data_IF_179098661321
#
_entry.id   IF_179098661321
#
_cell.length_a   1.000
_cell.length_b   1.000
_cell.length_c   1.000
_cell.angle_alpha   90.00
_cell.angle_beta   90.00
_cell.angle_gamma   90.00
#
_symmetry.space_group_name_H-M   'P 1'
#
loop_
_entity.id
_entity.type
_entity.pdbx_description
1 polymer ?
#
# COMPACT_ATOMS: atom_id res chain seq x y z
N UNK A 1 -25.11 21.88 22.77
CA UNK A 1 -24.64 22.22 21.41
C UNK A 1 -25.60 20.76 20.40
N UNK A 2 -26.49 20.85 19.50
CA UNK A 2 -26.79 20.04 18.63
C UNK A 2 -26.54 20.99 17.31
N UNK A 3 -25.52 20.30 16.46
CA UNK A 3 -25.72 20.38 14.94
C UNK A 3 -27.19 20.93 14.62
N UNK A 4 -26.87 22.12 13.72
CA UNK A 4 -28.17 22.63 13.23
C UNK A 4 -28.35 21.64 11.90
N UNK A 5 -29.73 21.47 11.17
CA UNK A 5 -29.80 20.83 9.89
C UNK A 5 -28.96 21.05 8.64
N UNK A 6 -29.00 22.35 8.87
CA UNK A 6 -27.86 22.58 7.38
C UNK A 6 -26.33 22.32 7.60
N UNK A 7 -25.88 22.46 9.09
CA UNK A 7 -24.30 21.78 9.32
C UNK A 7 -24.57 20.04 9.08
N UNK A 8 -25.76 19.47 9.42
CA UNK A 8 -25.73 18.34 9.08
C UNK A 8 -25.59 17.67 7.33
N UNK A 9 -26.33 18.52 6.84
CA UNK A 9 -26.46 18.44 5.39
C UNK A 9 -25.03 18.70 4.28
N UNK A 10 -24.32 20.00 5.38
CA UNK A 10 -23.03 20.33 4.32
C UNK A 10 -21.77 18.93 5.00
N UNK A 11 -21.89 18.60 6.40
CA UNK A 11 -20.90 17.58 6.81
C UNK A 11 -21.22 16.28 5.63
N UNK A 12 -22.69 16.05 5.22
CA UNK A 12 -22.90 14.64 4.71
C UNK A 12 -22.35 14.87 3.54
N UNK A 13 -22.63 16.31 2.60
CA UNK A 13 -22.11 16.24 1.44
C UNK A 13 -20.15 16.51 1.72
N UNK A 14 -19.67 17.22 2.26
CA UNK A 14 -17.95 16.91 2.87
C UNK A 14 -17.75 15.00 2.92
N UNK A 15 -18.87 14.85 3.81
CA UNK A 15 -18.86 12.96 3.97
C UNK A 15 -18.39 12.57 2.42
N UNK A 16 -19.38 12.61 1.66
CA UNK A 16 -19.82 12.33 0.72
C UNK A 16 -18.95 12.27 -0.42
N UNK A 17 -18.32 13.65 -0.54
CA UNK A 17 -17.19 14.41 -1.40
C UNK A 17 -15.77 13.51 -0.94
N UNK A 18 -15.80 13.37 0.68
CA UNK A 18 -14.30 13.00 0.98
C UNK A 18 -13.96 11.94 0.83
N UNK A 19 -15.52 10.75 0.69
CA UNK A 19 -15.56 9.25 0.39
C UNK A 19 -15.35 8.72 -0.95
N UNK A 20 -15.29 9.78 -2.08
CA UNK A 20 -15.27 9.86 -3.53
C UNK A 20 -14.17 10.28 -3.78
N UNK A 21 -13.35 11.23 -3.04
CA UNK A 21 -12.03 11.54 -3.46
C UNK A 21 -10.92 10.74 -2.81
N UNK A 22 -11.39 9.92 -1.87
CA UNK A 22 -11.12 8.53 -0.66
C UNK A 22 -11.01 7.45 -1.76
N UNK A 23 -12.38 7.10 -2.36
CA UNK A 23 -12.63 5.79 -2.87
C UNK A 23 -11.85 6.24 -4.51
N UNK A 24 -11.74 7.13 -5.17
CA UNK A 24 -10.63 7.99 -6.21
C UNK A 24 -8.74 7.74 -6.44
N UNK A 25 -9.27 8.30 -4.89
CA UNK A 25 -7.67 8.17 -4.63
C UNK A 25 -6.87 6.59 -5.04
N UNK A 26 -7.46 5.61 -4.67
CA UNK A 26 -7.04 4.08 -5.24
C UNK A 26 -6.29 3.64 -4.23
N UNK A 27 -5.85 2.32 -4.38
CA UNK A 27 -5.32 1.73 -3.33
C UNK A 27 -3.79 1.80 -3.14
N UNK A 28 -3.56 2.36 -4.21
CA UNK A 28 -1.85 2.66 -4.58
C UNK A 28 -1.74 4.13 -3.76
N UNK A 29 -2.35 4.68 -3.74
CA UNK A 29 -2.15 6.23 -3.12
C UNK A 29 -1.15 6.05 -2.23
N UNK A 30 -0.27 7.36 -2.17
CA UNK A 30 0.49 7.48 -1.40
C UNK A 30 1.53 6.23 -1.04
N UNK A 31 1.27 4.87 -1.93
CA UNK A 31 2.44 3.65 -1.72
C UNK A 31 3.80 3.87 -1.99
N UNK A 32 4.10 4.02 -0.73
CA UNK A 32 6.23 4.79 -0.57
C UNK A 32 7.09 4.54 -1.88
N UNK A 33 6.89 3.01 -2.33
CA UNK A 33 7.66 2.56 -3.26
C UNK A 33 7.15 3.10 -5.06
N UNK A 34 6.00 3.49 -4.79
CA UNK A 34 5.66 4.14 -5.95
C UNK A 34 5.98 4.90 -6.25
N UNK A 35 5.95 6.72 -5.06
CA UNK A 35 6.47 7.28 -4.58
C UNK A 35 7.76 7.72 -4.98
N UNK A 36 8.72 6.24 -4.14
CA UNK A 36 9.98 6.39 -4.25
C UNK A 36 10.00 6.32 -5.85
N UNK A 37 9.72 5.67 -6.71
CA UNK A 37 10.18 5.21 -7.79
C UNK A 37 9.97 6.71 -8.56
N UNK A 38 8.48 7.20 -8.69
CA UNK A 38 8.64 8.30 -9.08
C UNK A 38 9.77 9.53 -9.19
N UNK A 39 9.72 9.28 -8.04
CA UNK A 39 10.56 10.60 -7.62
C UNK A 39 12.02 10.55 -7.63
N UNK A 40 12.70 8.97 -8.08
CA UNK A 40 13.78 8.82 -8.78
C UNK A 40 14.04 8.96 -10.28
N UNK A 41 12.89 8.45 -11.04
CA UNK A 41 12.67 9.04 -12.33
C UNK A 41 13.06 10.60 -12.73
N UNK A 42 11.97 11.09 -11.64
CA UNK A 42 11.96 12.51 -11.45
C UNK A 42 13.47 12.83 -11.72
N UNK A 43 14.25 12.81 -10.79
CA UNK A 43 15.67 13.01 -10.25
C UNK A 43 16.49 12.75 -11.57
N UNK A 44 16.24 11.84 -12.29
CA UNK A 44 17.44 10.83 -13.35
C UNK A 44 16.97 12.17 -14.24
N UNK A 45 16.12 12.73 -14.85
CA UNK A 45 15.72 13.03 -15.36
C UNK A 45 16.13 14.79 -15.17
N UNK A 46 16.16 15.12 -14.44
CA UNK A 46 17.30 16.34 -13.87
C UNK A 46 18.63 16.21 -13.61
N UNK A 47 18.71 15.40 -13.48
CA UNK A 47 20.23 15.04 -13.15
C UNK A 47 21.10 15.22 -14.48
N UNK A 48 22.10 16.26 -14.85
CA UNK A 48 22.97 15.84 -15.52
C UNK A 48 23.57 14.54 -15.91
N UNK A 49 24.08 14.51 -17.07
CA UNK A 49 24.73 13.30 -18.02
C UNK A 49 26.86 13.67 -17.33
N UNK A 50 27.23 13.18 -16.56
CA UNK A 50 28.59 14.31 -17.26
C UNK A 50 29.59 13.76 -17.99
N UNK A 51 30.33 14.14 -18.44
CA UNK A 51 31.06 13.51 -19.81
C UNK A 51 30.91 13.79 -21.03
N UNK A 52 29.50 14.61 -21.34
CA UNK A 52 29.16 15.21 -22.75
C UNK A 52 29.08 17.07 -22.42
N UNK A 53 29.02 17.22 -23.95
CA UNK A 53 28.75 18.95 -24.21
C UNK A 53 27.85 18.92 -22.72
N UNK A 54 28.08 20.44 -22.16
CA UNK A 54 27.39 21.27 -21.22
C UNK A 54 26.06 21.46 -21.74
N UNK A 55 26.12 22.14 -22.87
CA UNK A 55 25.10 22.33 -23.65
C UNK A 55 23.76 21.54 -24.08
N UNK A 56 23.81 20.06 -23.81
CA UNK A 56 23.36 18.92 -23.98
C UNK A 56 23.10 18.03 -23.13
N UNK A 57 24.21 18.58 -21.53
CA UNK A 57 24.01 17.55 -20.51
C UNK A 57 22.19 17.53 -19.64
N UNK A 58 21.19 18.42 -19.95
CA UNK A 58 20.14 17.78 -19.75
C UNK A 58 18.96 17.92 -20.41
N UNK A 59 18.17 17.54 -20.32
CA UNK A 59 16.86 17.60 -21.16
C UNK A 59 16.23 18.66 -21.26
N UNK A 60 16.14 19.70 -20.08
CA UNK A 60 15.90 20.90 -20.67
C UNK A 60 16.67 21.94 -21.23
N UNK A 61 17.38 21.73 -21.39
CA UNK A 61 18.53 22.46 -22.54
C UNK A 61 18.59 21.80 -24.08
N UNK A 62 17.65 21.23 -24.37
CA UNK A 62 17.36 19.92 -25.74
C UNK A 62 15.54 20.34 -25.54
N UNK A 63 15.10 21.50 -25.29
CA UNK A 63 13.60 21.81 -25.33
C UNK A 63 13.05 20.78 -24.79
N UNK A 64 13.37 19.87 -23.91
CA UNK A 64 12.29 18.92 -23.13
C UNK A 64 12.27 19.57 -21.08
N UNK A 65 11.53 19.93 -21.00
CA UNK A 65 11.13 20.47 -19.85
C UNK A 65 10.16 19.76 -18.90
N UNK A 66 10.50 19.92 -17.58
CA UNK A 66 8.93 19.06 -16.76
C UNK A 66 8.29 20.61 -16.22
N UNK A 67 6.90 20.30 -16.29
CA UNK A 67 6.09 21.41 -15.75
C UNK A 67 5.93 22.01 -14.52
N UNK A 68 5.67 23.30 -14.81
CA UNK A 68 6.10 24.19 -13.69
C UNK A 68 5.05 24.22 -12.45
N UNK A 69 4.25 23.27 -12.60
CA UNK A 69 3.17 23.30 -12.15
C UNK A 69 2.86 21.53 -10.91
N UNK A 70 3.08 21.73 -9.79
CA UNK A 70 3.41 20.62 -8.83
C UNK A 70 2.49 19.88 -8.84
N UNK A 71 0.85 20.61 -9.12
CA UNK A 71 -0.13 19.25 -9.60
C UNK A 71 -0.08 18.37 -11.11
N UNK A 72 1.12 18.92 -11.47
CA UNK A 72 0.95 18.40 -12.85
C UNK A 72 1.72 16.84 -12.64
N UNK A 73 2.19 16.64 -11.73
CA UNK A 73 3.33 15.38 -11.15
C UNK A 73 4.28 14.99 -12.40
N UNK A 74 5.32 16.36 -12.54
CA UNK A 74 6.07 15.88 -13.32
C UNK A 74 5.92 15.48 -14.72
N UNK A 75 4.35 16.02 -14.93
CA UNK A 75 4.52 15.71 -16.56
C UNK A 75 5.75 16.22 -17.81
N UNK A 76 5.81 16.39 -18.54
CA UNK A 76 7.04 16.22 -19.63
C UNK A 76 6.13 17.21 -21.02
N UNK A 77 6.96 18.44 -20.69
CA UNK A 77 6.11 19.48 -21.94
C UNK A 77 7.51 19.55 -22.97
N UNK A 78 7.20 19.48 -23.68
CA UNK A 78 8.11 18.79 -25.41
C UNK A 78 8.15 20.46 -26.12
N UNK A 79 9.39 20.99 -26.67
CA UNK A 79 9.89 21.83 -26.94
C UNK A 79 10.05 21.18 -28.99
N UNK A 80 9.10 21.06 -29.80
CA UNK A 80 9.87 20.64 -30.75
C UNK A 80 10.53 21.15 -31.56
N UNK A 81 10.60 22.61 -31.50
CA UNK A 81 11.34 23.62 -32.26
C UNK A 81 12.95 23.31 -31.54
N UNK A 82 12.90 24.05 -30.44
CA UNK A 82 14.63 23.52 -29.76
C UNK A 82 14.82 22.08 -30.03
N UNK A 83 14.35 21.33 -29.54
CA UNK A 83 14.83 19.56 -30.01
C UNK A 83 15.21 20.18 -31.40
N UNK A 84 14.67 20.33 -32.61
CA UNK A 84 15.38 20.15 -33.51
C UNK A 84 16.28 21.33 -33.92
N UNK A 85 16.95 22.17 -33.40
CA UNK A 85 17.58 23.20 -33.35
C UNK A 85 18.87 22.67 -32.50
N UNK A 86 18.79 21.78 -31.12
CA UNK A 86 19.66 21.25 -30.98
C UNK A 86 20.43 20.16 -31.39
N UNK A 87 19.41 19.05 -32.20
CA UNK A 87 19.65 18.55 -32.84
C UNK A 87 20.56 18.66 -34.09
N UNK A 88 20.17 19.75 -34.86
CA UNK A 88 20.63 20.26 -36.02
C UNK A 88 22.24 20.82 -35.87
N UNK A 89 22.33 21.40 -34.30
CA UNK A 89 23.37 21.88 -33.88
C UNK A 89 24.66 20.36 -33.35
N UNK A 90 24.24 19.98 -32.28
CA UNK A 90 24.96 18.61 -32.15
C UNK A 90 24.26 17.68 -32.13
N UNK A 91 24.42 16.54 -33.12
CA UNK A 91 23.71 15.05 -32.84
C UNK A 91 23.99 14.50 -32.00
N UNK A 92 25.71 14.42 -32.00
CA UNK A 92 26.45 13.67 -30.99
C UNK A 92 26.60 13.96 -29.58
N UNK A 93 25.92 14.66 -29.69
CA UNK A 93 25.60 15.28 -27.83
C UNK A 93 24.30 14.71 -27.50
N UNK A 94 23.69 14.85 -28.56
CA UNK A 94 21.65 14.33 -28.47
C UNK A 94 22.45 12.61 -27.89
N UNK A 95 22.96 12.32 -28.83
CA UNK A 95 23.03 10.86 -29.03
C UNK A 95 23.63 10.32 -27.32
N UNK A 96 24.89 11.35 -27.15
CA UNK A 96 25.58 11.01 -25.68
C UNK A 96 24.55 11.26 -24.39
N UNK A 97 23.50 12.36 -24.46
CA UNK A 97 22.68 12.47 -23.45
C UNK A 97 21.92 11.14 -23.13
N UNK A 98 21.07 10.07 -24.15
CA UNK A 98 20.30 9.12 -23.72
C UNK A 98 21.24 8.00 -23.86
N UNK A 99 22.40 7.31 -24.33
CA UNK A 99 22.78 6.08 -24.78
C UNK A 99 24.55 6.32 -24.04
N UNK A 100 25.15 6.85 -23.63
CA UNK A 100 26.65 6.97 -22.86
C UNK A 100 27.28 5.96 -22.14
N UNK A 101 27.91 5.21 -22.49
CA UNK A 101 28.54 3.60 -22.22
C UNK A 101 29.30 4.03 -20.87
N UNK A 102 28.78 4.66 -20.29
CA UNK A 102 29.32 5.04 -18.81
C UNK A 102 29.43 4.03 -17.54
N UNK A 103 30.40 3.99 -17.12
CA UNK A 103 30.41 2.64 -15.56
C UNK A 103 29.58 3.53 -14.84
N UNK A 104 29.58 4.46 -14.20
CA UNK A 104 28.64 5.04 -12.81
C UNK A 104 27.44 5.60 -13.06
N UNK A 105 26.74 5.97 -12.67
CA UNK A 105 25.46 6.60 -12.69
C UNK A 105 25.52 7.88 -13.20
N UNK A 106 26.54 8.61 -12.66
CA UNK A 106 26.58 9.80 -13.35
C UNK A 106 26.82 10.00 -14.70
N UNK A 107 27.34 8.91 -15.41
CA UNK A 107 28.08 8.62 -16.47
C UNK A 107 27.30 8.22 -17.66
N UNK A 108 26.07 7.13 -16.67
CA UNK A 108 25.51 6.76 -17.72
C UNK A 108 24.22 7.50 -18.58
N UNK A 109 23.70 7.01 -19.84
CA UNK A 109 22.73 7.67 -20.35
C UNK A 109 21.08 7.83 -19.63
N UNK A 110 20.80 8.82 -19.95
CA UNK A 110 19.30 8.73 -19.44
C UNK A 110 18.44 7.26 -19.68
N UNK A 111 18.58 6.90 -20.91
CA UNK A 111 18.03 5.75 -21.17
C UNK A 111 18.43 4.52 -20.36
N UNK A 112 19.97 4.15 -19.60
CA UNK A 112 19.73 3.35 -18.93
C UNK A 112 19.85 3.47 -17.02
N UNK A 113 19.65 4.68 -16.80
CA UNK A 113 19.44 5.76 -15.48
C UNK A 113 17.85 5.19 -15.58
N UNK A 114 17.22 5.56 -16.28
CA UNK A 114 15.67 5.24 -16.39
C UNK A 114 15.21 3.59 -16.44
N UNK A 115 16.02 3.34 -17.35
CA UNK A 115 15.16 1.29 -17.37
C UNK A 115 15.90 1.36 -15.48
N UNK A 116 16.83 1.06 -15.29
CA UNK A 116 17.09 0.84 -13.75
C UNK A 116 16.62 1.18 -12.38
N UNK A 117 15.98 2.57 -12.74
CA UNK A 117 15.44 3.05 -12.13
C UNK A 117 13.76 2.17 -12.03
N UNK A 118 13.62 2.15 -13.24
CA UNK A 118 11.88 1.19 -13.72
C UNK A 118 12.43 -0.19 -12.84
N UNK A 119 13.56 -0.83 -13.50
CA UNK A 119 13.60 -2.57 -12.81
C UNK A 119 13.79 -2.52 -11.65
N UNK A 120 14.41 -1.63 -10.45
CA UNK A 120 14.76 -1.34 -9.15
C UNK A 120 13.33 -1.12 -8.89
N UNK A 121 12.30 -0.56 -9.18
CA UNK A 121 10.77 0.31 -8.46
C UNK A 121 10.11 -1.33 -9.00
N UNK A 122 10.54 -1.95 -10.05
CA UNK A 122 9.74 -2.98 -10.15
C UNK A 122 9.65 -4.20 -9.41
N UNK A 123 11.33 -4.62 -9.10
CA UNK A 123 11.61 -5.19 -8.63
C UNK A 123 11.47 -5.33 -6.29
N UNK A 124 11.09 -4.09 -6.35
CA UNK A 124 10.62 -3.68 -5.09
C UNK A 124 9.37 -4.16 -4.80
N UNK A 125 8.50 -3.51 -5.71
CA UNK A 125 7.10 -4.02 -5.83
C UNK A 125 7.12 -5.64 -5.65
N UNK A 126 8.08 -6.61 -6.87
CA UNK A 126 7.35 -7.81 -6.48
C UNK A 126 8.10 -8.41 -5.34
N UNK A 127 9.09 -7.75 -4.50
CA UNK A 127 9.10 -8.01 -3.62
C UNK A 127 8.02 -8.00 -2.37
N UNK A 128 7.41 -7.15 -2.56
CA UNK A 128 6.35 -6.56 -1.34
C UNK A 128 4.84 -7.61 -1.93
N UNK A 129 4.58 -7.45 -2.97
CA UNK A 129 3.35 -7.92 -3.65
C UNK A 129 3.31 -9.31 -3.89
N UNK A 130 4.78 -9.67 -4.61
CA UNK A 130 4.59 -11.25 -5.24
C UNK A 130 4.90 -11.03 -6.60
N UNK A 131 5.66 -11.89 -7.30
CA UNK A 131 5.67 -12.07 -9.04
C UNK A 131 4.47 -13.59 -9.25
N UNK A 132 3.70 -13.12 -10.59
CA UNK A 132 3.08 -14.47 -10.84
C UNK A 132 4.17 -15.19 -11.77
N UNK A 133 5.16 -14.78 -11.99
CA UNK A 133 6.23 -15.52 -13.15
C UNK A 133 7.03 -16.32 -12.65
N UNK A 134 7.30 -16.14 -10.83
CA UNK A 134 8.10 -16.97 -10.69
C UNK A 134 7.11 -17.67 -9.45
N UNK A 135 7.78 -18.80 -9.21
CA UNK A 135 6.76 -20.05 -7.99
C UNK A 135 7.25 -19.21 -6.90
N UNK A 136 6.08 -18.47 -6.79
CA UNK A 136 6.51 -17.41 -5.42
C UNK A 136 5.20 -17.86 -4.83
N UNK A 137 5.77 -18.79 -3.79
CA UNK A 137 4.76 -19.22 -2.33
C UNK A 137 4.30 -17.64 -1.44
N UNK A 138 3.18 -17.79 -0.96
CA UNK A 138 2.85 -16.75 0.30
C UNK A 138 4.20 -16.11 1.50
N UNK A 139 4.95 -17.29 1.51
CA UNK A 139 6.10 -17.60 2.15
C UNK A 139 6.98 -16.16 1.49
N UNK A 140 7.04 -16.11 0.54
CA UNK A 140 8.20 -15.26 -0.16
C UNK A 140 8.39 -14.13 -0.61
N UNK A 141 7.12 -13.26 -0.42
CA UNK A 141 6.82 -11.92 -0.61
C UNK A 141 5.99 -11.33 0.96
N UNK A 142 5.60 -10.33 0.97
CA UNK A 142 5.91 -9.36 2.57
C UNK A 142 4.37 -9.37 2.42
N UNK A 143 3.87 -8.93 1.86
CA UNK A 143 2.11 -9.24 1.89
C UNK A 143 1.36 -10.96 1.74
N UNK A 144 2.18 -11.83 1.56
CA UNK A 144 1.67 -13.53 1.22
C UNK A 144 1.98 -13.67 2.88
N UNK A 145 3.15 -13.02 3.39
CA UNK A 145 3.51 -13.58 5.05
C UNK A 145 2.05 -12.87 5.81
N UNK A 146 2.13 -11.75 5.55
CA UNK A 146 1.32 -10.90 6.34
C UNK A 146 0.08 -11.94 6.33
N UNK A 147 -0.39 -12.47 5.46
CA UNK A 147 -1.92 -12.76 5.31
C UNK A 147 -1.96 -14.10 5.69
N UNK A 148 -0.48 -15.08 5.53
CA UNK A 148 -0.35 -15.86 6.60
C UNK A 148 -0.63 -16.08 8.72
N UNK A 149 0.00 -14.56 8.28
CA UNK A 149 0.57 -14.14 10.32
C UNK A 149 -1.02 -14.16 10.29
N UNK A 150 -1.94 -13.63 9.66
CA UNK A 150 -3.28 -12.97 9.78
C UNK A 150 -4.33 -14.01 10.05
N UNK A 151 -4.26 -15.20 8.95
CA UNK A 151 -4.67 -16.55 9.16
C UNK A 151 -4.46 -17.30 10.65
N UNK A 152 -3.13 -17.14 10.54
CA UNK A 152 -2.77 -17.85 11.87
C UNK A 152 -3.60 -17.00 12.86
N UNK A 153 -3.41 -15.77 13.18
CA UNK A 153 -3.79 -15.22 14.32
C UNK A 153 -5.40 -15.21 14.79
N UNK A 154 -6.47 -15.45 13.09
CA UNK A 154 -7.69 -15.97 13.26
C UNK A 154 -8.03 -17.49 13.64
N UNK A 155 -7.34 -18.79 13.18
CA UNK A 155 -7.22 -19.74 13.83
C UNK A 155 -7.23 -20.00 15.46
N UNK A 156 -6.16 -18.57 15.96
CA UNK A 156 -5.83 -18.90 17.40
C UNK A 156 -7.66 -18.17 18.26
N UNK A 157 -7.73 -17.40 17.32
CA UNK A 157 -8.57 -16.75 17.68
C UNK A 157 -10.12 -17.59 18.10
N UNK A 158 -10.24 -18.15 16.88
CA UNK A 158 -10.88 -19.59 16.78
C UNK A 158 -11.26 -20.59 17.93
N UNK A 159 -9.64 -21.09 18.18
CA UNK A 159 -9.49 -22.17 18.94
C UNK A 159 -10.14 -21.48 21.05
N UNK A 160 -9.65 -20.60 20.56
CA UNK A 160 -9.78 -19.43 22.26
C UNK A 160 -11.33 -19.53 22.31
N UNK A 161 -12.16 -19.08 21.30
CA UNK A 161 -13.94 -19.38 21.56
C UNK A 161 -13.97 -20.41 21.54
N UNK A 162 -13.65 -21.78 21.10
CA UNK A 162 -13.96 -22.85 21.23
C UNK A 162 -13.47 -23.44 22.74
N UNK A 163 -12.51 -22.69 23.29
CA UNK A 163 -12.21 -23.30 24.53
C UNK A 163 -13.47 -22.60 25.97
N UNK A 164 -13.72 -21.21 25.32
CA UNK A 164 -14.60 -20.57 26.27
C UNK A 164 -16.09 -21.31 26.06
N UNK A 165 -16.21 -21.61 25.03
CA UNK A 165 -17.77 -22.19 24.82
C UNK A 165 -17.93 -23.39 25.90
N UNK A 166 -16.90 -24.53 25.56
CA UNK A 166 -16.44 -25.32 26.08
C UNK A 166 -16.28 -25.56 27.88
N UNK A 167 -16.05 -24.27 28.39
CA UNK A 167 -16.26 -23.90 29.55
C UNK A 167 -17.39 -23.49 30.02
N UNK A 168 -18.32 -22.74 29.31
CA UNK A 168 -19.47 -22.40 29.36
C UNK A 168 -20.41 -23.18 29.67
N UNK A 169 -20.60 -24.24 28.83
CA UNK A 169 -21.37 -25.64 29.03
C UNK A 169 -20.75 -26.75 29.98
N UNK A 170 -19.42 -26.61 30.50
CA UNK A 170 -19.41 -27.18 31.85
C UNK A 170 -19.84 -26.62 33.17
N UNK A 171 -19.51 -25.20 33.37
CA UNK A 171 -20.46 -24.28 34.19
C UNK A 171 -21.89 -24.78 34.29
N UNK A 172 -22.43 -24.59 32.76
CA UNK A 172 -23.77 -24.67 32.89
C UNK A 172 -24.32 -26.36 33.05
N UNK A 173 -23.72 -27.09 32.48
CA UNK A 173 -24.04 -28.69 33.44
C UNK A 173 -23.73 -29.10 34.94
N UNK A 174 -23.06 -28.32 35.44
CA UNK A 174 -23.03 -28.06 36.78
C UNK A 174 -23.93 -27.66 37.63
N UNK A 175 -24.02 -26.48 37.29
CA UNK A 175 -25.22 -25.56 37.49
C UNK A 175 -26.40 -26.52 37.53
N UNK A 176 -26.58 -27.36 36.03
CA UNK A 176 -28.07 -27.94 36.16
C UNK A 176 -28.59 -29.00 36.76
N UNK A 177 -26.89 -30.12 37.52
CA UNK A 177 -26.78 -30.97 38.44
C UNK A 177 -26.77 -30.07 39.91
N UNK A 178 -26.51 -29.35 39.98
CA UNK A 178 -26.56 -28.74 41.50
C UNK A 178 -28.26 -28.19 41.54
N UNK A 179 -28.64 -27.81 40.81
CA UNK A 179 -29.94 -27.51 40.68
C UNK A 179 -31.01 -28.75 41.13
N UNK A 180 -30.77 -30.05 40.22
CA UNK A 180 -31.57 -30.98 40.25
C UNK A 180 -30.68 -31.24 41.66
N UNK A 181 -29.91 -31.71 41.94
CA UNK A 181 -29.48 -32.44 43.30
C UNK A 181 -29.90 -31.21 44.54
N UNK A 182 -30.43 -29.63 44.41
CA UNK A 182 -31.25 -28.72 45.04
C UNK A 182 -32.77 -29.08 45.32
N UNK A 183 -33.18 -29.69 44.40
CA UNK A 183 -34.56 -29.98 43.98
C UNK A 183 -34.75 -31.37 44.81
N UNK A 184 -34.09 -32.52 44.67
CA UNK A 184 -34.01 -33.52 45.16
C UNK A 184 -33.87 -33.36 46.99
N UNK A 185 -33.16 -32.65 47.40
CA UNK A 185 -32.85 -31.91 48.97
C UNK A 185 -33.60 -30.86 49.25
N UNK A 186 -34.82 -30.35 48.58
CA UNK A 186 -35.93 -29.83 48.95
C UNK A 186 -36.62 -30.48 49.19
N UNK A 187 -37.30 -31.95 47.80
CA UNK A 187 -38.23 -32.90 48.30
C UNK A 187 -38.12 -33.52 49.37
N UNK A 188 -36.74 -33.87 49.54
CA UNK A 188 -36.59 -34.64 50.89
C UNK A 188 -37.30 -33.90 51.76
N UNK A 189 -36.15 -32.74 52.19
CA UNK A 189 -37.20 -32.17 53.06
C UNK A 189 -38.35 -31.97 53.73
N UNK A 190 -39.47 -31.27 52.17
CA UNK A 190 -40.70 -31.55 52.02
C UNK A 190 -41.18 -32.50 52.49
N UNK A 191 -40.73 -33.88 52.12
CA UNK A 191 -41.48 -35.52 52.81
C UNK A 191 -41.28 -35.19 54.31
N UNK A 192 -39.81 -35.32 54.93
CA UNK A 192 -39.60 -35.67 56.35
C UNK A 192 -40.57 -33.97 56.98
N UNK A 193 -40.51 -32.74 56.45
CA UNK A 193 -41.30 -31.66 57.63
C UNK A 193 -43.33 -32.17 57.50
N UNK A 194 -43.42 -32.76 55.77
CA UNK A 194 -45.04 -32.65 55.58
C UNK A 194 -45.22 -34.26 56.04
N UNK A 195 -44.47 -34.86 56.32
CA UNK A 195 -45.03 -36.27 56.65
C UNK A 195 -45.32 -36.78 58.58
N UNK A 196 -45.20 -35.17 59.12
CA UNK A 196 -45.11 -35.41 60.44
C UNK A 196 -46.10 -34.66 61.12
N UNK A 197 -47.39 -34.63 60.88
CA UNK A 197 -48.84 -34.28 61.45
C UNK A 197 -49.64 -35.36 61.52
#
# INVERSE_FOLDING_TARGET
MQFTDDEREELNEKQIELWEEKAKSGLLKNDSLLTGGLNQLRLDIYSPVEGISQEAAMLSQIGIKTSSNYLDKGKLIFDGTKLREAIDKDPESIFQLFNPSGSTDETKGLTKRLRKTLQDTKNNIEQKAGNTGTLSTNDSFLIGRNLKDVDNQITRFEDRLIQIENRYWRQFTAMEKAIQRMNEQSMYLMQQFGGGM
#
